data_IF_427062580862
#
_entry.id   IF_427062580862
#
_cell.length_a   1.000
_cell.length_b   1.000
_cell.length_c   1.000
_cell.angle_alpha   90.00
_cell.angle_beta   90.00
_cell.angle_gamma   90.00
#
_symmetry.space_group_name_H-M   'P 1'
#
loop_
_entity.id
_entity.type
_entity.pdbx_description
1 polymer ?
#
# COMPACT_ATOMS: atom_id res chain seq x y z
N UNK A 1 10.96 7.52 1.71
CA UNK A 1 10.78 8.43 1.42
C UNK A 1 10.12 9.56 1.67
N UNK A 2 9.80 11.10 0.97
CA UNK A 2 9.27 11.88 1.22
C UNK A 2 8.11 11.48 0.80
N UNK A 3 7.89 10.77 -0.74
CA UNK A 3 6.10 10.34 -1.47
C UNK A 3 5.42 9.52 -0.27
N UNK A 4 6.30 8.25 0.02
CA UNK A 4 5.40 7.55 1.32
C UNK A 4 5.21 8.29 2.74
N UNK A 5 6.08 9.22 3.11
CA UNK A 5 5.74 9.42 4.47
C UNK A 5 4.67 10.70 4.56
N UNK A 6 4.54 11.51 3.07
CA UNK A 6 3.55 12.53 2.74
C UNK A 6 2.19 12.27 2.59
N UNK A 7 2.07 10.42 1.91
CA UNK A 7 0.62 10.12 2.04
C UNK A 7 0.36 9.20 3.36
N UNK A 8 1.46 8.66 3.77
CA UNK A 8 1.11 8.45 4.97
C UNK A 8 0.44 9.55 6.07
N UNK A 9 1.07 9.75 6.00
CA UNK A 9 0.89 11.72 7.23
C UNK A 9 -0.13 12.20 7.05
N UNK A 10 -1.24 11.89 5.48
CA UNK A 10 -2.53 13.00 5.57
C UNK A 10 -3.32 12.30 6.55
N UNK A 11 -3.03 10.92 6.81
CA UNK A 11 -4.04 10.53 7.58
C UNK A 11 -4.13 10.35 9.17
N UNK A 12 -3.07 11.33 9.43
CA UNK A 12 -2.96 11.85 10.87
C UNK A 12 -3.31 13.30 11.47
N UNK A 13 -3.93 14.10 10.42
CA UNK A 13 -4.73 15.10 9.83
C UNK A 13 -6.29 15.13 9.37
N UNK A 14 -6.52 14.00 8.93
CA UNK A 14 -7.50 13.15 8.75
C UNK A 14 -8.30 12.36 10.05
N UNK A 15 -9.64 12.66 10.41
CA UNK A 15 -10.21 11.71 11.25
C UNK A 15 -10.66 10.35 10.44
N UNK A 16 -9.22 9.81 10.17
CA UNK A 16 -9.49 7.92 9.53
C UNK A 16 -8.11 7.51 9.28
N UNK A 17 -8.17 6.65 8.92
CA UNK A 17 -6.77 5.69 8.93
C UNK A 17 -7.12 4.62 7.65
N UNK A 18 -5.86 4.40 6.33
CA UNK A 18 -5.94 3.15 5.70
C UNK A 18 -6.55 2.04 5.91
N UNK A 19 -7.67 1.22 5.50
CA UNK A 19 -7.53 0.23 5.17
C UNK A 19 -6.70 -0.93 4.42
N UNK A 20 -5.97 0.11 3.58
CA UNK A 20 -5.08 -1.43 2.87
C UNK A 20 -3.62 -0.61 2.12
N UNK A 21 -3.11 -1.07 2.59
CA UNK A 21 -1.57 -0.46 2.01
C UNK A 21 -0.69 -1.91 1.51
N UNK A 22 -0.21 -1.12 0.32
CA UNK A 22 0.80 -2.12 -0.25
C UNK A 22 2.13 -1.45 -0.46
N UNK A 23 3.19 -1.90 -0.02
CA UNK A 23 4.20 -0.93 -0.27
C UNK A 23 5.17 -1.83 -1.42
N UNK A 24 5.69 -1.29 -2.28
CA UNK A 24 7.13 -1.95 -3.36
C UNK A 24 8.04 -0.57 -2.84
N UNK A 25 9.29 -1.45 -2.93
CA UNK A 25 10.46 -0.92 -1.80
C UNK A 25 11.66 -1.74 -2.78
N UNK A 26 13.00 -1.15 -2.69
CA UNK A 26 14.23 -1.63 -2.23
C UNK A 26 14.72 -1.89 -1.11
N UNK A 27 13.92 -0.46 -0.17
CA UNK A 27 14.78 -0.17 0.61
C UNK A 27 14.21 -1.50 1.90
N UNK A 28 15.38 -1.89 2.81
CA UNK A 28 15.28 -2.46 3.91
C UNK A 28 15.00 -2.43 4.62
N UNK A 29 14.02 -2.62 5.56
CA UNK A 29 13.50 -1.91 7.39
C UNK A 29 14.59 -1.88 8.06
N UNK A 30 15.73 -2.66 8.03
CA UNK A 30 16.88 -2.80 8.90
C UNK A 30 17.84 -1.34 9.20
N UNK A 31 17.20 -0.30 8.03
CA UNK A 31 18.30 0.45 8.01
C UNK A 31 17.55 2.06 8.39
N UNK A 32 16.77 1.64 9.05
CA UNK A 32 15.81 3.08 9.97
C UNK A 32 15.16 3.92 8.84
N UNK A 33 15.42 3.83 8.12
CA UNK A 33 15.29 4.70 6.88
C UNK A 33 13.74 4.52 6.74
N UNK A 34 13.26 6.26 6.68
CA UNK A 34 12.02 6.31 6.02
C UNK A 34 10.70 5.73 4.74
N UNK A 35 11.70 5.43 3.98
CA UNK A 35 11.89 4.51 3.15
C UNK A 35 11.43 2.89 3.20
N UNK A 36 12.26 1.94 4.19
CA UNK A 36 12.46 1.09 4.47
C UNK A 36 11.37 0.63 6.08
N UNK A 37 10.99 1.93 5.75
CA UNK A 37 9.73 1.80 7.49
C UNK A 37 8.96 0.90 7.11
N UNK A 38 8.74 -0.31 8.20
CA UNK A 38 7.73 -1.49 7.97
C UNK A 38 6.19 -0.47 7.83
N UNK A 39 5.04 -1.47 7.27
CA UNK A 39 3.94 -1.00 7.62
C UNK A 39 3.29 -1.33 8.66
N UNK A 40 3.85 -2.05 9.52
CA UNK A 40 3.30 -2.48 10.80
C UNK A 40 4.02 -1.22 11.47
N UNK A 41 5.07 -0.84 11.69
CA UNK A 41 5.45 0.42 12.23
C UNK A 41 4.47 1.31 11.63
N UNK A 42 4.33 2.12 10.68
CA UNK A 42 2.80 2.51 10.03
C UNK A 42 2.02 2.75 10.75
N UNK A 43 1.06 1.28 10.97
CA UNK A 43 0.10 0.87 12.02
C UNK A 43 0.53 1.32 13.35
N UNK A 44 0.97 1.30 14.21
CA UNK A 44 1.58 1.89 15.67
C UNK A 44 1.43 3.04 15.55
N UNK A 45 1.56 3.95 14.53
CA UNK A 45 1.09 5.29 14.60
C UNK A 45 0.04 5.89 14.05
N UNK A 46 -1.09 5.05 13.81
CA UNK A 46 -2.49 5.08 13.50
C UNK A 46 -2.74 5.57 12.14
N UNK A 47 -1.89 5.58 11.44
CA UNK A 47 -1.61 5.89 10.18
C UNK A 47 -2.63 4.44 9.22
N UNK A 48 -2.24 4.04 9.57
CA UNK A 48 -3.18 2.25 9.41
C UNK A 48 -4.14 1.84 10.10
N UNK A 49 -5.00 1.54 10.21
CA UNK A 49 -6.72 0.93 10.97
C UNK A 49 -6.27 -0.52 11.60
N UNK A 50 -6.16 -0.68 12.77
CA UNK A 50 -6.09 -2.09 13.55
C UNK A 50 -6.46 -3.46 12.56
N UNK A 51 -7.12 -3.49 11.66
CA UNK A 51 -7.47 -4.52 10.87
C UNK A 51 -7.47 -4.31 9.62
N UNK A 52 -6.34 -3.45 9.32
CA UNK A 52 -6.11 -2.70 7.78
C UNK A 52 -5.17 -4.20 7.47
N UNK A 53 -5.32 -4.42 6.26
CA UNK A 53 -4.45 -5.61 5.20
C UNK A 53 -3.42 -4.72 4.28
N UNK A 54 -2.31 -5.29 4.81
CA UNK A 54 -1.07 -4.72 4.49
C UNK A 54 -0.47 -5.51 3.88
N UNK A 55 0.78 -5.37 2.93
CA UNK A 55 1.82 -6.47 2.13
C UNK A 55 2.86 -5.69 1.77
N UNK A 56 4.40 -5.73 2.08
CA UNK A 56 5.48 -4.75 1.90
C UNK A 56 6.44 -6.62 0.44
N UNK A 57 6.68 -5.65 -0.49
CA UNK A 57 7.33 -6.49 -1.40
C UNK A 57 9.11 -5.79 -1.89
N UNK A 58 9.61 -6.54 -1.42
CA UNK A 58 11.47 -6.31 -1.66
C UNK A 58 11.82 -6.26 -2.82
N UNK A 59 11.38 -5.90 -3.97
CA UNK A 59 12.16 -5.74 -5.00
C UNK A 59 11.49 -4.38 -5.87
N UNK A 60 12.14 -4.24 -7.03
CA UNK A 60 12.19 -2.54 -8.34
C UNK A 60 11.18 -2.60 -8.39
N UNK A 61 10.52 -1.84 -8.41
CA UNK A 61 9.11 -1.09 -8.67
C UNK A 61 8.73 -1.20 -10.45
N UNK A 62 9.60 -1.11 -10.90
CA UNK A 62 9.60 -1.66 -12.26
C UNK A 62 9.47 -2.93 -13.10
N UNK A 63 9.87 -3.74 -12.36
CA UNK A 63 9.76 -4.97 -12.15
C UNK A 63 8.15 -5.68 -11.26
N UNK A 64 7.94 -5.13 -9.88
CA UNK A 64 6.42 -5.45 -9.51
C UNK A 64 5.32 -4.76 -9.99
N UNK A 65 5.23 -3.63 -10.17
CA UNK A 65 4.14 -2.68 -10.14
C UNK A 65 3.50 -3.54 -11.67
N UNK A 66 4.11 -3.89 -12.71
CA UNK A 66 3.35 -4.47 -13.93
C UNK A 66 2.57 -5.46 -13.45
N UNK A 67 3.19 -6.43 -12.96
CA UNK A 67 2.82 -7.39 -12.17
C UNK A 67 1.41 -7.53 -11.68
N UNK A 68 1.58 -6.52 -10.35
CA UNK A 68 0.49 -6.09 -9.41
C UNK A 68 -0.57 -5.32 -10.42
N UNK A 69 -0.48 -4.79 -11.66
CA UNK A 69 -1.74 -4.09 -12.64
C UNK A 69 -2.34 -5.22 -13.03
N UNK A 70 -1.52 -5.94 -13.78
CA UNK A 70 -2.00 -7.30 -14.75
C UNK A 70 -2.67 -7.83 -13.96
N UNK A 71 -2.47 -8.25 -12.61
CA UNK A 71 -2.93 -9.23 -12.24
C UNK A 71 -4.57 -8.96 -11.09
N UNK A 72 -4.39 -7.77 -10.84
CA UNK A 72 -5.71 -6.77 -10.79
C UNK A 72 -6.37 -6.67 -11.52
N UNK A 73 -5.95 -6.29 -12.73
CA UNK A 73 -6.89 -6.26 -14.17
C UNK A 73 -8.04 -7.70 -14.31
N UNK A 74 -6.72 -8.51 -14.47
CA UNK A 74 -7.40 -10.00 -14.60
C UNK A 74 -8.42 -10.30 -13.58
N UNK A 75 -8.28 -9.99 -12.38
CA UNK A 75 -9.19 -10.34 -11.44
C UNK A 75 -10.59 -9.12 -11.63
N UNK A 76 -10.58 -7.76 -11.32
CA UNK A 76 -11.19 -7.18 -11.91
C UNK A 76 -12.41 -7.81 -13.32
N UNK A 77 -11.58 -7.91 -14.27
CA UNK A 77 -12.63 -8.82 -15.53
C UNK A 77 -13.24 -9.22 -15.22
N UNK A 78 -12.67 -10.74 -14.52
CA UNK A 78 -13.78 -12.03 -13.83
C UNK A 78 -14.56 -11.57 -12.89
N UNK A 79 -14.12 -10.43 -11.95
CA UNK A 79 -15.28 -10.13 -10.68
C UNK A 79 -16.63 -9.26 -11.25
N UNK A 80 -15.77 -8.16 -12.01
CA UNK A 80 -17.10 -6.90 -13.24
C UNK A 80 -16.80 -7.56 -14.59
N UNK A 81 -17.57 -8.90 -15.12
CA UNK A 81 -17.27 -8.86 -16.49
C UNK A 81 -18.37 -8.18 -17.62
N UNK A 82 -19.05 -7.08 -17.20
CA UNK A 82 -20.04 -5.95 -17.89
C UNK A 82 -19.05 -4.46 -17.49
N UNK A 83 -18.00 -4.43 -16.53
CA UNK A 83 -17.37 -3.23 -16.90
C UNK A 83 -17.69 -1.88 -15.59
N UNK A 84 -19.10 -2.75 -15.03
CA UNK A 84 -18.83 -1.99 -13.88
C UNK A 84 -18.60 -1.91 -13.01
N UNK A 85 -17.85 -0.72 -12.31
CA UNK A 85 -16.92 -0.60 -10.83
C UNK A 85 -17.08 -1.04 -9.58
N UNK A 86 -16.65 -1.57 -8.86
CA UNK A 86 -16.92 -1.94 -7.38
C UNK A 86 -18.03 -0.94 -6.57
N UNK A 87 -19.00 -1.43 -5.38
CA UNK A 87 -19.49 -0.75 -4.77
C UNK A 87 -18.54 -0.72 -3.71
N UNK A 88 -18.24 0.43 -3.47
CA UNK A 88 -17.19 0.96 -2.02
C UNK A 88 -17.76 1.63 -0.92
#
# INVERSE_FOLDING_TARGET
GVPKNYVLQTMLVAPDAYDYAVQLTMDPPETGGLSGASLDEARSWGKLKAAARNASVYADATITLPIVVAAARERLADRFPDGSPPEY
#
